data_IF_817463003248
#
_entry.id   IF_817463003248
#
_cell.length_a   1.000
_cell.length_b   1.000
_cell.length_c   1.000
_cell.angle_alpha   90.00
_cell.angle_beta   90.00
_cell.angle_gamma   90.00
#
_symmetry.space_group_name_H-M   'P 1'
#
loop_
_entity.id
_entity.type
_entity.pdbx_description
1 polymer ?
#
# COMPACT_ATOMS: atom_id res chain seq x y z
N UNK A 1 59.04 -21.90 -23.04
CA UNK A 1 57.42 -21.17 -23.68
C UNK A 1 56.76 -21.55 -23.07
N UNK A 2 55.98 -21.47 -21.63
CA UNK A 2 55.38 -21.94 -20.82
C UNK A 2 54.06 -21.58 -21.29
N UNK A 3 53.33 -20.97 -22.04
CA UNK A 3 51.56 -20.62 -22.07
C UNK A 3 50.91 -20.79 -20.69
N UNK A 4 50.95 -20.27 -19.52
CA UNK A 4 49.98 -20.47 -18.46
C UNK A 4 48.23 -20.04 -18.97
N UNK A 5 47.77 -21.48 -19.79
CA UNK A 5 46.42 -20.88 -19.81
C UNK A 5 45.26 -20.51 -18.71
N UNK A 6 45.31 -19.22 -18.76
CA UNK A 6 44.82 -18.67 -17.72
C UNK A 6 43.38 -18.88 -17.95
N UNK A 7 42.98 -20.02 -16.93
CA UNK A 7 41.97 -20.82 -16.60
C UNK A 7 40.99 -19.03 -16.57
N UNK A 8 40.26 -18.74 -16.89
CA UNK A 8 39.38 -17.57 -16.83
C UNK A 8 37.97 -18.28 -16.15
N UNK A 9 38.03 -18.20 -14.89
CA UNK A 9 37.03 -18.70 -14.25
C UNK A 9 35.53 -17.83 -14.61
N UNK A 10 34.79 -18.25 -15.52
CA UNK A 10 33.53 -17.58 -15.80
C UNK A 10 32.16 -17.30 -14.56
N UNK A 11 32.33 -15.94 -13.90
CA UNK A 11 31.75 -16.10 -12.61
C UNK A 11 30.59 -16.05 -13.54
N UNK A 12 29.43 -17.42 -12.80
CA UNK A 12 28.30 -17.62 -13.39
C UNK A 12 27.02 -16.38 -12.51
N UNK A 13 26.57 -15.83 -13.00
CA UNK A 13 25.55 -15.24 -12.17
C UNK A 13 24.24 -15.64 -12.83
N UNK A 14 22.90 -15.97 -11.65
CA UNK A 14 22.15 -16.57 -12.30
C UNK A 14 21.43 -15.30 -13.10
N UNK A 15 19.94 -15.48 -13.75
CA UNK A 15 19.29 -14.51 -14.77
C UNK A 15 18.32 -13.89 -13.43
N UNK A 16 18.20 -14.38 -12.30
CA UNK A 16 17.37 -13.72 -11.82
C UNK A 16 18.10 -12.31 -11.21
N UNK A 17 19.32 -12.64 -10.68
CA UNK A 17 20.06 -11.67 -10.41
C UNK A 17 20.72 -10.45 -11.36
N UNK A 18 20.84 -11.15 -12.19
CA UNK A 18 21.00 -9.77 -13.82
C UNK A 18 19.87 -8.77 -13.66
N UNK A 19 18.79 -9.87 -13.58
CA UNK A 19 16.98 -9.02 -13.71
C UNK A 19 17.24 -8.21 -12.51
N UNK A 20 17.30 -8.55 -11.30
CA UNK A 20 17.48 -7.54 -10.37
C UNK A 20 18.41 -6.56 -10.70
N UNK A 21 19.75 -6.47 -10.42
CA UNK A 21 20.64 -5.52 -10.77
C UNK A 21 20.57 -4.51 -11.73
N UNK A 22 19.67 -5.25 -13.10
CA UNK A 22 19.20 -3.99 -14.36
C UNK A 22 17.43 -3.45 -13.80
N UNK A 23 16.66 -3.87 -13.04
CA UNK A 23 15.84 -3.39 -12.06
C UNK A 23 15.93 -2.38 -11.22
N UNK A 24 16.78 -2.31 -10.47
CA UNK A 24 17.39 -1.43 -9.28
C UNK A 24 17.85 -0.13 -9.94
N UNK A 25 18.74 -0.32 -10.93
CA UNK A 25 19.46 0.79 -12.03
C UNK A 25 17.93 1.37 -12.67
N UNK A 26 17.21 0.70 -13.23
CA UNK A 26 16.11 1.72 -13.55
C UNK A 26 14.72 1.96 -13.51
N UNK A 27 14.91 1.27 -12.25
CA UNK A 27 12.87 1.51 -11.35
C UNK A 27 13.18 2.23 -9.82
N UNK A 28 14.37 1.77 -9.34
CA UNK A 28 14.48 2.14 -8.36
C UNK A 28 15.72 3.24 -8.12
N UNK A 29 16.60 3.87 -9.04
CA UNK A 29 17.38 4.87 -9.84
C UNK A 29 18.55 4.91 -8.87
N UNK A 30 18.88 3.72 -8.57
CA UNK A 30 20.40 3.35 -8.12
C UNK A 30 21.37 3.89 -8.71
N UNK A 31 22.51 4.62 -8.30
CA UNK A 31 23.52 4.70 -8.94
C UNK A 31 24.31 3.77 -9.31
N UNK A 32 25.05 3.96 -10.76
CA UNK A 32 25.94 3.17 -11.96
C UNK A 32 26.89 2.53 -10.47
N UNK A 33 27.25 2.84 -9.58
CA UNK A 33 28.45 2.85 -8.62
C UNK A 33 27.64 2.00 -7.69
N UNK A 34 26.36 2.63 -6.80
CA UNK A 34 25.97 1.18 -6.50
C UNK A 34 25.26 0.08 -6.53
N UNK A 35 25.09 0.11 -7.87
CA UNK A 35 24.67 -1.74 -8.23
C UNK A 35 25.55 -2.44 -8.60
N UNK A 36 26.76 -1.79 -8.81
CA UNK A 36 28.19 -2.52 -9.05
C UNK A 36 28.51 -3.06 -7.38
N UNK A 37 28.30 -2.18 -6.54
CA UNK A 37 28.74 -2.70 -4.97
C UNK A 37 27.65 -3.77 -4.48
N UNK A 38 26.73 -3.37 -4.58
CA UNK A 38 25.66 -4.31 -4.38
C UNK A 38 25.41 -5.64 -4.98
N UNK A 39 25.80 -5.95 -5.93
CA UNK A 39 25.95 -6.76 -7.04
C UNK A 39 27.36 -7.60 -7.26
N UNK A 40 28.34 -7.05 -6.77
CA UNK A 40 29.82 -6.96 -6.76
C UNK A 40 30.17 -7.74 -7.62
N UNK A 41 29.68 -6.61 -9.07
CA UNK A 41 30.26 -7.07 -11.18
C UNK A 41 30.71 -5.70 -11.23
N UNK A 42 31.51 -5.94 -11.98
CA UNK A 42 32.33 -5.01 -13.11
C UNK A 42 31.30 -4.44 -14.23
N UNK A 43 31.96 -3.32 -14.06
CA UNK A 43 31.01 -1.96 -15.14
C UNK A 43 31.03 -2.97 -16.37
N UNK A 44 31.94 -3.69 -16.98
CA UNK A 44 31.54 -4.01 -18.51
C UNK A 44 30.46 -5.51 -18.63
N UNK A 45 30.22 -6.01 -17.41
CA UNK A 45 29.77 -6.63 -17.27
C UNK A 45 28.29 -6.28 -17.04
N UNK A 46 28.03 -5.87 -16.30
CA UNK A 46 26.86 -4.95 -15.63
C UNK A 46 26.15 -4.20 -16.94
N UNK A 47 26.82 -3.69 -17.52
CA UNK A 47 26.59 -2.87 -18.96
C UNK A 47 26.22 -4.01 -19.76
N UNK A 48 26.36 -4.94 -19.98
CA UNK A 48 26.04 -6.13 -20.79
C UNK A 48 24.83 -6.58 -20.39
N UNK A 49 24.79 -6.77 -18.97
CA UNK A 49 22.96 -7.16 -18.39
C UNK A 49 21.98 -5.49 -18.82
N UNK A 50 22.37 -4.36 -18.70
CA UNK A 50 21.83 -3.11 -19.12
C UNK A 50 21.12 -3.54 -20.47
N UNK A 51 22.52 -3.80 -21.27
CA UNK A 51 21.84 -3.47 -22.79
C UNK A 51 20.97 -4.93 -23.12
N UNK A 52 21.35 -6.06 -22.21
CA UNK A 52 20.62 -7.45 -22.93
C UNK A 52 19.37 -7.42 -22.03
N UNK A 53 18.75 -7.00 -21.13
CA UNK A 53 17.71 -6.76 -20.00
C UNK A 53 16.91 -5.84 -19.69
N UNK A 54 17.41 -4.42 -20.84
CA UNK A 54 16.50 -3.19 -20.23
C UNK A 54 15.33 -3.51 -20.37
N UNK A 55 15.05 -3.61 -22.00
CA UNK A 55 13.61 -4.06 -22.72
C UNK A 55 12.80 -5.45 -21.82
N UNK A 56 13.17 -6.03 -21.43
CA UNK A 56 12.36 -7.26 -20.58
C UNK A 56 12.12 -6.82 -19.23
N UNK A 57 13.23 -5.81 -18.47
CA UNK A 57 12.82 -5.27 -17.12
C UNK A 57 11.72 -4.49 -17.54
N UNK A 58 11.55 -3.25 -18.35
CA UNK A 58 10.72 -1.99 -18.85
C UNK A 58 9.65 -2.98 -19.14
N UNK A 59 9.46 -3.79 -20.26
CA UNK A 59 8.66 -4.89 -20.23
C UNK A 59 7.58 -5.55 -19.15
N UNK A 60 8.29 -6.20 -18.19
CA UNK A 60 7.75 -6.79 -17.42
C UNK A 60 7.00 -5.77 -16.08
N UNK A 61 7.74 -4.65 -15.85
CA UNK A 61 7.34 -3.72 -15.12
C UNK A 61 6.13 -2.98 -15.75
N UNK A 62 6.46 -2.60 -16.74
CA UNK A 62 5.18 -2.11 -17.92
C UNK A 62 3.56 -3.02 -17.38
N UNK A 63 3.86 -4.30 -17.57
CA UNK A 63 2.75 -5.34 -17.67
C UNK A 63 2.45 -5.23 -15.92
N UNK A 64 3.22 -5.13 -15.11
CA UNK A 64 3.01 -5.16 -13.95
C UNK A 64 2.24 -3.92 -13.46
N UNK A 65 2.53 -2.57 -13.88
CA UNK A 65 1.57 -1.36 -13.64
C UNK A 65 0.68 -1.51 -14.71
N UNK A 66 0.43 -2.12 -15.75
CA UNK A 66 -0.84 -2.38 -16.56
C UNK A 66 -2.08 -3.54 -15.97
N UNK A 67 -1.62 -4.51 -14.96
CA UNK A 67 -1.97 -5.54 -14.01
C UNK A 67 -3.02 -4.96 -12.89
N UNK A 68 -2.77 -3.16 -13.00
CA UNK A 68 -3.47 -2.32 -12.56
C UNK A 68 -4.69 -1.97 -13.56
N UNK A 69 -5.86 -1.91 -13.30
CA UNK A 69 -6.83 -1.08 -14.47
C UNK A 69 -6.40 -0.16 -15.17
N UNK A 70 -5.70 -0.06 -15.64
CA UNK A 70 -4.45 1.13 -16.01
C UNK A 70 -5.04 0.88 -17.56
N UNK A 71 -5.97 0.73 -18.82
CA UNK A 71 -5.55 0.27 -20.12
C UNK A 71 -6.29 2.10 -20.67
N UNK A 72 -6.34 3.11 -20.59
CA UNK A 72 -6.16 4.37 -21.07
C UNK A 72 -5.71 5.37 -20.01
N UNK A 73 -5.18 6.27 -20.54
CA UNK A 73 -4.39 7.47 -19.87
C UNK A 73 -5.16 8.66 -19.98
N UNK A 74 -6.00 8.75 -20.76
CA UNK A 74 -7.57 9.65 -20.27
C UNK A 74 -8.27 8.95 -19.56
N UNK A 75 -8.62 8.21 -19.11
CA UNK A 75 -9.07 7.56 -17.43
C UNK A 75 -8.25 7.78 -16.60
N UNK A 76 -6.74 8.01 -16.52
CA UNK A 76 -6.46 8.95 -15.47
C UNK A 76 -6.37 10.09 -14.73
N UNK A 77 -7.34 10.65 -16.04
CA UNK A 77 -7.42 12.21 -15.98
C UNK A 77 -9.06 12.42 -15.97
N UNK A 78 -10.14 11.40 -15.96
CA UNK A 78 -11.29 12.13 -16.20
C UNK A 78 -12.03 11.17 -15.11
N UNK A 79 -12.54 11.36 -14.04
CA UNK A 79 -13.57 10.81 -13.27
C UNK A 79 -15.06 10.33 -14.11
N UNK A 80 -14.78 9.66 -14.32
CA UNK A 80 -16.12 8.70 -14.82
C UNK A 80 -17.65 9.49 -14.27
N UNK A 81 -18.21 9.23 -15.30
CA UNK A 81 -19.63 9.64 -14.31
C UNK A 81 -20.17 8.89 -13.11
N UNK A 82 -20.03 7.66 -13.48
CA UNK A 82 -20.34 6.99 -12.07
C UNK A 82 -19.53 6.92 -10.94
N UNK A 83 -18.10 7.39 -11.12
CA UNK A 83 -17.02 7.89 -10.02
C UNK A 83 -17.72 9.20 -9.54
N UNK A 84 -18.71 10.19 -10.65
CA UNK A 84 -18.54 11.12 -10.20
C UNK A 84 -19.85 11.39 -9.33
N UNK A 85 -20.85 10.63 -9.78
CA UNK A 85 -22.26 10.14 -9.17
C UNK A 85 -21.97 9.56 -7.64
N UNK A 86 -21.38 8.40 -7.65
CA UNK A 86 -20.97 8.05 -5.66
C UNK A 86 -19.96 9.01 -5.16
N UNK A 87 -18.80 9.30 -5.49
CA UNK A 87 -18.43 10.86 -5.05
C UNK A 87 -19.62 12.02 -4.49
N UNK A 88 -20.38 12.41 -5.08
CA UNK A 88 -21.53 13.00 -4.61
C UNK A 88 -22.95 12.38 -3.50
N UNK A 89 -22.70 10.78 -3.82
CA UNK A 89 -23.76 10.33 -3.19
C UNK A 89 -23.01 9.87 -1.35
N UNK A 90 -21.26 10.07 -1.20
CA UNK A 90 -20.56 10.31 -0.45
C UNK A 90 -20.86 11.55 0.29
N UNK A 91 -20.98 12.09 -0.36
CA UNK A 91 -20.88 13.38 -0.10
C UNK A 91 -21.78 14.29 0.56
N UNK A 92 -23.42 13.94 -0.11
CA UNK A 92 -24.64 13.74 1.20
C UNK A 92 -24.28 12.75 2.06
N UNK A 93 -24.12 11.75 2.13
CA UNK A 93 -24.17 10.78 3.24
C UNK A 93 -23.27 11.44 4.17
N UNK A 94 -21.77 11.88 3.78
CA UNK A 94 -21.13 12.36 5.15
C UNK A 94 -21.87 13.54 5.60
N UNK A 95 -22.28 14.42 5.15
CA UNK A 95 -23.08 15.45 5.60
C UNK A 95 -24.19 14.71 6.48
N UNK A 96 -24.87 14.43 5.91
CA UNK A 96 -26.06 13.84 7.07
C UNK A 96 -25.24 13.21 8.04
N UNK A 97 -24.45 12.57 8.32
CA UNK A 97 -23.81 12.35 9.89
C UNK A 97 -23.35 12.97 10.30
N UNK A 98 -22.32 14.19 9.64
CA UNK A 98 -22.20 15.41 10.42
C UNK A 98 -23.30 16.40 11.04
N UNK A 99 -24.30 16.05 10.56
CA UNK A 99 -25.56 17.02 11.13
C UNK A 99 -25.96 15.85 12.54
N UNK A 100 -26.00 14.35 11.75
CA UNK A 100 -26.37 13.13 13.29
C UNK A 100 -25.57 13.26 14.59
N UNK A 101 -24.15 13.68 14.04
CA UNK A 101 -23.24 13.60 15.11
C UNK A 101 -23.41 15.33 15.92
N UNK A 102 -23.30 16.02 15.47
CA UNK A 102 -24.09 17.51 16.07
C UNK A 102 -25.21 17.23 16.86
N UNK A 103 -26.07 16.66 16.45
CA UNK A 103 -26.78 16.37 17.38
C UNK A 103 -27.20 15.50 18.40
N UNK A 104 -25.65 14.84 18.48
CA UNK A 104 -25.73 13.58 19.30
C UNK A 104 -24.67 14.41 20.46
N UNK A 105 -23.82 15.19 19.91
CA UNK A 105 -23.24 16.13 20.73
C UNK A 105 -24.16 17.33 21.67
N UNK A 106 -25.07 17.43 20.82
CA UNK A 106 -26.06 18.24 21.59
C UNK A 106 -26.82 17.71 22.85
N UNK A 107 -27.17 16.13 22.38
CA UNK A 107 -27.60 15.50 23.57
C UNK A 107 -27.33 15.17 24.77
N UNK A 108 -25.79 15.44 24.68
CA UNK A 108 -24.82 14.72 25.46
C UNK A 108 -24.61 15.63 26.27
N UNK A 109 -24.41 17.51 25.62
CA UNK A 109 -24.32 18.60 26.85
C UNK A 109 -25.46 18.55 27.15
N UNK A 110 -26.63 18.62 26.77
CA UNK A 110 -28.06 18.84 27.46
C UNK A 110 -28.45 17.89 28.50
N UNK A 111 -27.91 16.55 28.31
CA UNK A 111 -27.42 15.37 29.61
C UNK A 111 -26.78 15.81 31.08
N UNK A 112 -25.87 16.68 30.05
CA UNK A 112 -24.55 17.17 31.31
C UNK A 112 -25.54 18.43 32.02
N UNK A 113 -25.83 19.01 31.24
CA UNK A 113 -26.42 20.24 32.07
C UNK A 113 -27.13 20.52 32.77
N UNK A 114 -28.54 19.72 32.02
CA UNK A 114 -29.43 20.36 32.47
C UNK A 114 -30.41 18.70 33.51
N UNK A 115 -29.87 17.47 33.01
CA UNK A 115 -30.04 16.87 33.65
C UNK A 115 -29.14 16.26 34.40
N UNK A 116 -27.77 16.70 34.50
CA UNK A 116 -26.36 16.45 35.54
C UNK A 116 -26.03 15.03 35.58
N UNK A 117 -26.39 14.19 34.42
CA UNK A 117 -26.04 13.06 34.03
C UNK A 117 -24.82 13.17 32.87
N UNK A 118 -23.61 12.70 33.62
CA UNK A 118 -22.41 12.67 32.32
C UNK A 118 -22.63 11.14 31.38
N UNK A 119 -23.22 11.30 30.41
CA UNK A 119 -23.37 9.60 29.72
C UNK A 119 -22.44 9.37 29.91
N UNK A 120 -21.04 10.00 28.72
CA UNK A 120 -19.66 9.59 28.58
C UNK A 120 -18.65 8.65 30.13
N UNK A 121 -18.65 9.72 30.57
CA UNK A 121 -18.21 8.90 31.90
C UNK A 121 -19.00 7.53 32.75
N UNK A 122 -20.17 7.85 32.56
CA UNK A 122 -21.26 6.72 32.91
C UNK A 122 -20.59 5.28 32.33
N UNK A 123 -21.02 5.65 30.76
CA UNK A 123 -20.18 4.38 30.15
C UNK A 123 -19.24 3.80 29.97
N UNK A 124 -18.10 5.14 30.18
CA UNK A 124 -16.61 4.24 30.26
C UNK A 124 -16.72 3.52 32.12
N UNK A 125 -17.60 3.67 32.99
CA UNK A 125 -17.81 3.27 34.22
C UNK A 125 -17.98 1.88 34.07
N UNK A 126 -18.97 1.41 32.99
CA UNK A 126 -19.88 0.26 33.09
C UNK A 126 -18.92 -0.28 32.24
N UNK A 127 -17.96 0.25 31.33
CA UNK A 127 -16.54 -0.68 30.40
C UNK A 127 -16.13 -1.04 31.83
N UNK A 128 -15.44 -0.74 32.71
CA UNK A 128 -14.42 -0.38 33.52
C UNK A 128 -14.91 -1.68 34.50
N UNK A 129 -16.54 -1.21 34.79
CA UNK A 129 -16.90 -2.60 35.80
C UNK A 129 -17.17 -3.82 35.21
N UNK A 130 -16.82 -4.09 33.70
CA UNK A 130 -17.00 -5.14 33.01
C UNK A 130 -18.75 -5.24 32.27
N UNK A 131 -19.84 -4.64 32.59
CA UNK A 131 -20.92 -4.82 32.16
C UNK A 131 -21.55 -4.52 31.01
N UNK A 132 -20.56 -4.30 30.30
CA UNK A 132 -20.82 -3.77 28.65
C UNK A 132 -20.71 -5.14 27.95
N UNK A 133 -20.06 -6.10 28.42
CA UNK A 133 -20.03 -7.00 27.52
C UNK A 133 -21.36 -8.09 28.17
N UNK A 134 -22.49 -8.17 27.85
CA UNK A 134 -23.94 -8.57 27.72
C UNK A 134 -23.94 -9.41 26.39
N UNK A 135 -23.20 -10.76 25.97
CA UNK A 135 -23.93 -11.90 24.87
C UNK A 135 -24.36 -12.41 26.08
N UNK A 136 -25.46 -12.37 26.11
CA UNK A 136 -26.76 -13.03 27.13
C UNK A 136 -26.55 -14.11 26.25
N UNK A 137 -25.65 -15.35 27.16
CA UNK A 137 -26.08 -16.60 27.02
C UNK A 137 -27.15 -17.15 27.42
N UNK A 138 -27.97 -17.13 26.82
CA UNK A 138 -29.37 -17.77 26.28
C UNK A 138 -29.15 -18.68 27.52
N UNK A 139 -30.04 -18.95 28.83
CA UNK A 139 -30.33 -20.04 29.90
C UNK A 139 -31.41 -21.15 28.73
N UNK A 140 -30.58 -21.66 27.78
CA UNK A 140 -31.31 -23.14 27.82
C UNK A 140 -32.08 -23.65 28.63
N UNK A 141 -33.03 -23.97 29.22
CA UNK A 141 -34.15 -24.47 30.49
C UNK A 141 -34.21 -25.62 29.56
N UNK A 142 -33.36 -26.63 30.57
CA UNK A 142 -34.09 -28.18 29.95
C UNK A 142 -35.60 -27.86 31.10
#
# INVERSE_FOLDING_TARGET
>A
MSELEKIIKRRHFPVRVKLSAVRDRLIEELDFSEVLIKYNVCSSTFQGWLNKYKSRVLSEESYKRLSLPVDNPKTLLSMTDKERQELERLREEVEKQKVLVEAYELMLELAKTRLHVDVKKNYEEMLLAGLVNGKKRGRAKR
#
